data_IF_075840619707
#
_entry.id   IF_075840619707
#
_cell.length_a   1.000
_cell.length_b   1.000
_cell.length_c   1.000
_cell.angle_alpha   90.00
_cell.angle_beta   90.00
_cell.angle_gamma   90.00
#
_symmetry.space_group_name_H-M   'P 1'
#
loop_
_entity.id
_entity.type
_entity.pdbx_description
1 polymer ?
#
# COMPACT_ATOMS: atom_id res chain seq x y z
N UNK A 1 32.87 8.44 -0.75
CA UNK A 1 31.93 7.73 -1.10
C UNK A 1 31.23 8.08 0.42
N UNK A 2 30.15 8.95 0.43
CA UNK A 2 29.35 9.54 1.16
C UNK A 2 28.18 8.41 1.66
N UNK A 3 28.29 8.10 2.46
CA UNK A 3 26.58 7.07 2.75
C UNK A 3 25.93 8.24 3.14
N UNK A 4 24.92 7.85 2.30
CA UNK A 4 23.55 8.62 2.53
C UNK A 4 23.38 8.00 4.09
N UNK A 5 21.96 9.73 4.58
CA UNK A 5 21.54 8.79 6.13
C UNK A 5 20.24 8.92 5.41
N UNK A 6 19.92 7.45 6.68
CA UNK A 6 18.63 6.90 6.76
C UNK A 6 17.32 7.41 6.25
N UNK A 7 17.34 9.03 6.85
CA UNK A 7 16.24 9.73 6.14
C UNK A 7 16.33 10.19 4.61
N UNK A 8 17.72 10.20 4.25
CA UNK A 8 18.22 10.75 2.69
C UNK A 8 17.68 9.06 1.87
N UNK A 9 17.77 8.13 2.14
CA UNK A 9 17.40 7.15 1.29
C UNK A 9 15.96 6.60 1.23
N UNK A 10 14.76 7.24 2.45
CA UNK A 10 13.82 7.37 2.86
C UNK A 10 12.71 8.00 1.62
N UNK A 11 13.40 9.09 1.01
CA UNK A 11 13.08 10.04 0.03
C UNK A 11 13.41 10.12 -1.53
N UNK A 12 14.08 8.82 -1.48
CA UNK A 12 15.10 8.91 -3.13
C UNK A 12 13.83 7.90 -3.87
N UNK A 13 13.58 8.45 -4.61
CA UNK A 13 12.50 7.78 -5.66
C UNK A 13 13.06 6.62 -6.59
N UNK A 14 12.53 5.57 -6.38
CA UNK A 14 13.49 4.32 -6.67
C UNK A 14 12.31 3.58 -7.60
N UNK A 15 12.81 3.50 -9.08
CA UNK A 15 12.27 2.43 -9.96
C UNK A 15 12.84 1.10 -10.31
N UNK A 16 12.04 0.56 -9.98
CA UNK A 16 12.18 -1.42 -9.49
C UNK A 16 11.62 -1.93 -10.86
N UNK A 17 12.40 -3.19 -11.02
CA UNK A 17 12.43 -4.09 -12.59
C UNK A 17 10.60 -4.71 -11.88
N UNK A 18 9.85 -4.44 -12.94
CA UNK A 18 8.53 -5.31 -13.22
C UNK A 18 8.57 -6.73 -12.73
N UNK A 19 8.32 -7.54 -11.80
CA UNK A 19 8.28 -8.83 -11.82
C UNK A 19 6.59 -9.42 -12.00
N UNK A 20 5.45 -8.10 -11.49
CA UNK A 20 3.93 -8.87 -11.84
C UNK A 20 3.60 -7.46 -11.93
N UNK A 21 2.35 -7.45 -13.33
CA UNK A 21 2.26 -6.66 -14.07
C UNK A 21 0.91 -6.57 -13.36
N UNK A 22 0.18 -5.12 -13.14
CA UNK A 22 -0.87 -4.53 -13.13
C UNK A 22 -1.02 -3.65 -13.72
N UNK A 23 -1.94 -3.53 -14.85
CA UNK A 23 -2.39 -2.97 -15.80
C UNK A 23 -2.70 -1.29 -15.20
N UNK A 24 -3.30 -1.23 -14.25
CA UNK A 24 -3.41 0.09 -13.99
C UNK A 24 -2.24 0.81 -12.42
N UNK A 25 -1.70 -0.20 -12.25
CA UNK A 25 -0.70 0.58 -11.11
C UNK A 25 0.45 0.55 -11.84
N UNK A 26 1.27 1.25 -11.23
CA UNK A 26 3.10 1.73 -11.57
C UNK A 26 3.69 0.97 -10.43
N UNK A 27 3.65 -0.53 -10.97
CA UNK A 27 4.67 -1.37 -10.20
C UNK A 27 5.79 -1.05 -10.05
N UNK A 28 6.35 -0.73 -10.83
CA UNK A 28 8.00 -0.07 -10.82
C UNK A 28 8.20 1.13 -9.91
N UNK A 29 7.13 1.47 -8.82
CA UNK A 29 7.72 1.87 -7.93
C UNK A 29 7.50 0.96 -6.87
N UNK A 30 7.30 -0.25 -6.74
CA UNK A 30 6.60 -1.02 -5.63
C UNK A 30 8.25 -2.16 -5.85
N UNK A 31 8.92 -2.40 -4.45
CA UNK A 31 9.88 -2.82 -4.74
C UNK A 31 9.37 -4.82 -4.74
N UNK A 32 10.24 -5.37 -5.75
CA UNK A 32 10.19 -6.43 -6.28
C UNK A 32 9.29 -7.83 -5.24
N UNK A 33 10.05 -7.50 -4.17
CA UNK A 33 9.57 -8.64 -3.15
C UNK A 33 8.25 -8.63 -3.07
N UNK A 34 7.70 -7.46 -2.88
CA UNK A 34 5.93 -6.75 -2.89
C UNK A 34 5.14 -6.91 -3.54
N UNK A 35 5.45 -6.77 -5.52
CA UNK A 35 5.06 -6.88 -6.33
C UNK A 35 3.90 -8.31 -6.57
N UNK A 36 4.03 -8.93 -6.21
CA UNK A 36 3.27 -10.26 -5.80
C UNK A 36 2.06 -10.19 -5.20
N UNK A 37 2.50 -9.54 -4.22
CA UNK A 37 1.53 -9.80 -2.70
C UNK A 37 0.10 -8.66 -3.31
N UNK A 38 0.97 -7.37 -3.49
CA UNK A 38 0.30 -6.28 -4.54
C UNK A 38 -0.58 -6.22 -5.42
N UNK A 39 -0.13 -7.27 -6.29
CA UNK A 39 -1.16 -7.57 -7.55
C UNK A 39 -2.32 -9.11 -6.99
N UNK A 40 -1.49 -9.89 -5.63
CA UNK A 40 -2.92 -10.52 -5.59
C UNK A 40 -4.15 -9.61 -4.29
N UNK A 41 -3.51 -8.22 -4.46
CA UNK A 41 -4.51 -7.47 -3.58
C UNK A 41 -5.36 -7.15 -4.15
N UNK A 42 -5.25 -6.04 -5.67
CA UNK A 42 -5.53 -5.64 -6.21
C UNK A 42 -6.35 -6.60 -7.37
N UNK A 43 -5.72 -7.52 -7.58
CA UNK A 43 -7.16 -8.69 -8.16
C UNK A 43 -8.30 -8.93 -7.51
N UNK A 44 -7.96 -9.36 -5.94
CA UNK A 44 -9.43 -9.67 -4.91
C UNK A 44 -10.20 -8.04 -4.57
N UNK A 45 -9.72 -7.19 -4.54
CA UNK A 45 -10.94 -5.56 -4.46
C UNK A 45 -10.93 -5.04 -5.96
N UNK A 46 -10.21 -5.47 -6.79
CA UNK A 46 -10.89 -4.29 -7.70
C UNK A 46 -12.20 -4.30 -8.28
N UNK A 47 -13.04 -5.48 -8.20
CA UNK A 47 -13.98 -5.46 -8.27
C UNK A 47 -15.25 -5.43 -7.18
N UNK A 48 -14.20 -4.87 -5.78
CA UNK A 48 -15.29 -4.60 -4.52
C UNK A 48 -15.56 -2.94 -4.81
N UNK A 49 -17.23 -2.60 -5.19
CA UNK A 49 -17.64 -1.50 -5.51
C UNK A 49 -17.31 -0.76 -4.08
N UNK A 50 -17.65 -1.05 -3.06
CA UNK A 50 -17.27 -0.55 -1.39
C UNK A 50 -16.17 -0.12 -1.52
N UNK A 51 -14.78 -0.46 -2.17
CA UNK A 51 -13.48 0.28 -2.03
C UNK A 51 -13.40 1.56 -3.01
N UNK A 52 -12.72 2.53 -2.63
CA UNK A 52 -12.84 3.78 -3.42
C UNK A 52 -11.44 4.11 -3.58
N UNK A 53 -10.22 3.98 -2.72
CA UNK A 53 -9.17 3.72 -3.15
C UNK A 53 -8.08 2.76 -2.07
N UNK A 54 -7.17 2.51 -2.67
CA UNK A 54 -6.02 1.79 -2.11
C UNK A 54 -4.40 2.27 -2.23
N UNK A 55 -3.90 2.63 -1.23
CA UNK A 55 -2.25 3.42 -1.46
C UNK A 55 -1.87 2.40 -0.31
N UNK A 56 -0.78 1.92 -1.34
CA UNK A 56 0.24 1.08 -0.86
C UNK A 56 1.33 2.40 -0.03
N UNK A 57 2.19 2.12 0.82
CA UNK A 57 3.30 3.11 1.48
C UNK A 57 4.42 2.99 2.23
N UNK A 58 4.89 3.30 3.01
CA UNK A 58 5.99 2.93 4.09
C UNK A 58 6.97 1.75 3.09
N UNK A 59 7.62 0.73 3.54
CA UNK A 59 8.50 0.29 3.53
C UNK A 59 8.85 0.12 1.46
N UNK A 60 7.46 -0.76 1.53
CA UNK A 60 7.51 -1.29 -0.18
C UNK A 60 7.52 -0.48 -1.26
N UNK A 61 8.39 0.81 -1.45
CA UNK A 61 7.86 1.35 -1.66
C UNK A 61 9.38 2.38 -2.10
N UNK A 62 10.16 2.02 -1.04
CA UNK A 62 11.93 2.56 -1.11
C UNK A 62 12.56 1.37 -0.91
N UNK A 63 14.15 1.55 -1.35
CA UNK A 63 15.23 0.05 -0.67
C UNK A 63 15.09 -0.37 0.50
N UNK A 64 14.18 0.05 1.77
CA UNK A 64 14.34 -0.12 3.14
C UNK A 64 13.47 -1.55 2.99
N UNK A 65 12.59 -1.99 1.93
CA UNK A 65 11.80 -3.06 2.06
C UNK A 65 12.95 -4.27 1.92
N UNK A 66 12.49 -5.23 2.74
CA UNK A 66 13.01 -6.63 3.27
C UNK A 66 12.20 -7.58 2.75
N UNK A 67 12.68 -9.05 3.06
CA UNK A 67 12.10 -10.06 3.36
C UNK A 67 11.11 -10.37 4.64
N UNK A 68 11.20 -9.23 5.67
CA UNK A 68 10.48 -9.35 6.84
C UNK A 68 9.19 -8.13 6.68
N UNK A 69 9.65 -7.22 5.77
CA UNK A 69 8.79 -6.19 5.87
C UNK A 69 7.17 -6.57 5.45
N UNK A 70 6.25 -5.84 6.22
CA UNK A 70 4.83 -6.22 5.84
C UNK A 70 4.80 -5.03 4.63
N UNK A 71 3.36 -4.86 4.55
CA UNK A 71 2.46 -4.26 3.40
C UNK A 71 1.72 -3.01 4.40
N UNK A 72 2.48 -1.78 4.44
CA UNK A 72 2.07 -0.43 4.70
C UNK A 72 0.14 -0.09 3.46
N UNK A 73 -0.87 0.20 4.35
CA UNK A 73 -2.05 0.35 3.07
C UNK A 73 -2.54 1.05 4.09
N UNK A 74 -3.04 2.50 3.09
CA UNK A 74 -4.32 3.12 3.20
C UNK A 74 -5.17 2.61 2.68
N UNK A 75 -6.68 2.62 3.22
CA UNK A 75 -7.68 1.97 2.38
C UNK A 75 -8.86 3.38 2.95
N UNK A 76 -9.73 3.77 1.44
CA UNK A 76 -10.77 4.52 1.62
C UNK A 76 -11.93 4.07 1.24
N UNK A 77 -12.88 4.01 1.46
CA UNK A 77 -14.32 3.45 1.20
C UNK A 77 -14.98 4.30 0.74
N UNK A 78 -16.33 3.84 0.02
CA UNK A 78 -17.18 4.48 -1.06
C UNK A 78 -17.88 5.31 0.68
N UNK A 79 -18.27 6.67 0.50
CA UNK A 79 -19.17 7.16 2.32
C UNK A 79 -20.53 6.26 2.54
N UNK A 80 -21.27 5.96 1.37
CA UNK A 80 -22.09 5.24 1.36
C UNK A 80 -21.97 3.43 1.88
N UNK A 81 -20.70 3.05 2.20
CA UNK A 81 -20.32 1.54 2.62
C UNK A 81 -19.07 1.97 4.17
N UNK A 82 -19.13 3.15 4.72
CA UNK A 82 -18.29 3.65 6.14
C UNK A 82 -18.69 2.99 7.21
N UNK A 83 -18.85 1.94 7.45
CA UNK A 83 -19.26 0.74 8.93
C UNK A 83 -17.89 0.25 9.19
N UNK A 84 -18.03 -0.06 10.24
CA UNK A 84 -16.63 -0.68 11.17
C UNK A 84 -17.42 -2.78 10.59
N UNK A 85 -18.67 -2.96 10.32
CA UNK A 85 -18.66 -4.72 9.82
C UNK A 85 -17.90 -4.37 8.30
N UNK A 86 -17.94 -3.42 7.13
CA UNK A 86 -17.63 -3.49 5.89
C UNK A 86 -15.78 -2.78 6.02
N UNK A 87 -15.42 -2.39 6.84
CA UNK A 87 -14.39 -2.07 7.10
C UNK A 87 -13.29 -3.74 7.74
N UNK A 88 -14.39 -4.40 8.58
CA UNK A 88 -13.80 -5.88 9.13
C UNK A 88 -13.75 -7.26 7.62
N UNK A 89 -14.64 -7.06 6.75
CA UNK A 89 -14.54 -7.95 5.63
C UNK A 89 -13.62 -7.32 4.71
N UNK A 90 -13.64 -6.07 4.51
CA UNK A 90 -12.48 -5.44 2.94
C UNK A 90 -11.24 -5.89 4.16
N UNK A 91 -10.72 -5.61 5.59
CA UNK A 91 -9.39 -5.97 6.10
C UNK A 91 -9.32 -7.43 6.01
N UNK A 92 -10.36 -8.14 6.11
CA UNK A 92 -10.18 -9.68 6.34
C UNK A 92 -10.02 -10.16 4.57
N UNK A 93 -10.83 -9.32 3.36
CA UNK A 93 -10.12 -10.07 2.45
C UNK A 93 -8.02 -9.62 2.05
N UNK A 94 -8.03 -8.86 2.27
CA UNK A 94 -7.10 -7.91 2.04
C UNK A 94 -5.78 -8.43 2.70
N UNK A 95 -6.09 -8.62 4.16
CA UNK A 95 -4.95 -9.53 4.96
C UNK A 95 -4.56 -11.29 3.94
N UNK A 96 -5.87 -11.68 3.75
CA UNK A 96 -6.18 -13.30 3.30
C UNK A 96 -5.39 -12.93 1.80
N UNK A 97 -5.10 -11.90 1.10
CA UNK A 97 -4.70 -11.97 -0.20
C UNK A 97 -3.52 -11.41 -0.38
N UNK A 98 -2.56 -11.06 0.85
CA UNK A 98 -1.29 -10.84 1.57
C UNK A 98 -0.80 -11.87 2.45
N UNK A 99 -1.59 -12.78 2.89
CA UNK A 99 -1.02 -13.95 3.71
C UNK A 99 -0.96 -13.10 5.12
N UNK A 100 -1.92 -12.48 5.60
CA UNK A 100 -1.82 -11.92 7.04
C UNK A 100 -0.34 -10.89 7.06
N UNK A 101 0.37 -10.12 6.48
CA UNK A 101 1.22 -9.25 6.14
C UNK A 101 1.07 -8.06 5.78
N UNK A 102 0.08 -7.27 6.05
CA UNK A 102 -0.33 -5.99 5.71
C UNK A 102 -0.53 -5.26 7.22
N UNK A 103 -0.07 -4.08 7.12
CA UNK A 103 -0.68 -3.22 8.22
C UNK A 103 -1.59 -1.79 7.22
N UNK A 104 -3.06 -2.33 7.80
CA UNK A 104 -3.92 -1.61 7.20
C UNK A 104 -4.73 -0.56 8.04
N UNK A 105 -4.70 0.72 7.38
CA UNK A 105 -5.19 1.55 7.92
C UNK A 105 -6.18 2.49 7.38
N UNK A 106 -7.16 2.56 7.70
CA UNK A 106 -8.30 3.22 7.27
C UNK A 106 -8.30 4.66 7.26
N UNK A 107 -8.52 5.17 6.10
CA UNK A 107 -8.27 6.76 5.41
C UNK A 107 -9.02 8.02 6.63
N UNK A 108 -10.35 7.40 6.66
CA UNK A 108 -11.13 8.34 7.69
C UNK A 108 -10.40 8.24 9.14
N UNK A 109 -9.86 7.50 9.31
CA UNK A 109 -9.10 7.44 10.96
C UNK A 109 -7.75 8.16 11.42
N UNK A 110 -7.35 8.26 9.91
CA UNK A 110 -6.01 9.04 9.90
C UNK A 110 -5.70 10.44 9.11
N UNK A 111 -6.84 10.46 8.50
CA UNK A 111 -6.80 11.86 7.57
C UNK A 111 -6.01 13.36 7.89
N UNK A 112 -6.56 13.35 9.25
CA UNK A 112 -6.49 14.36 10.01
C UNK A 112 -4.48 14.15 10.35
N UNK A 113 -4.16 13.56 10.40
CA UNK A 113 -2.75 12.61 10.82
C UNK A 113 -1.58 13.24 9.52
N UNK A 114 -1.16 14.79 9.55
CA UNK A 114 0.02 15.07 8.30
C UNK A 114 0.54 14.52 8.63
N UNK A 115 1.57 14.01 9.63
CA UNK A 115 3.10 13.35 9.04
C UNK A 115 2.34 12.33 8.28
N UNK A 116 1.56 11.12 8.95
CA UNK A 116 1.34 9.99 8.18
C UNK A 116 0.50 10.07 6.78
N UNK A 117 0.01 11.60 6.56
CA UNK A 117 -0.61 11.54 5.04
C UNK A 117 0.47 11.79 4.29
N UNK A 118 1.86 12.55 4.54
CA UNK A 118 2.94 13.11 4.09
C UNK A 118 3.74 11.69 3.52
N UNK A 119 3.23 10.76 4.55
CA UNK A 119 4.01 9.53 3.99
C UNK A 119 3.11 8.64 3.02
N UNK A 120 1.85 8.78 2.91
CA UNK A 120 0.40 8.42 1.95
C UNK A 120 0.56 8.73 0.98
N UNK A 121 0.84 10.30 0.61
CA UNK A 121 0.67 11.35 -0.71
C UNK A 121 2.22 10.85 -1.51
N UNK A 122 3.25 9.83 -0.70
CA UNK A 122 4.13 9.64 -1.64
C UNK A 122 4.21 8.27 -2.11
N UNK A 123 3.02 7.18 -1.47
CA UNK A 123 2.94 6.02 -1.76
C UNK A 123 2.52 5.79 -3.44
N UNK A 124 1.62 4.82 -3.78
CA UNK A 124 1.49 4.04 -5.22
C UNK A 124 0.24 3.75 -4.84
N UNK A 125 -0.59 4.35 -5.46
CA UNK A 125 -2.29 3.96 -5.54
C UNK A 125 -2.48 2.95 -6.24
N UNK A 126 -2.65 1.74 -5.28
CA UNK A 126 -2.89 0.30 -6.29
C UNK A 126 -4.69 -0.33 -6.36
N UNK A 127 -5.36 1.10 -6.35
CA UNK A 127 -6.61 0.74 -6.37
C UNK A 127 -7.45 2.13 -6.62
#
# INVERSE_FOLDING_TARGET
MECKTWEEQKNVECNFRVLADVPKVKMSRIHPLQQKAVKRIHDAIEWDERVAAIVLFGSSVNLRCTIHSDLDLVVRLRPEFVNNETKNEVSEKIQEACGWNADVLWYDRICNSKNLMNNVLKGVQIL
#
